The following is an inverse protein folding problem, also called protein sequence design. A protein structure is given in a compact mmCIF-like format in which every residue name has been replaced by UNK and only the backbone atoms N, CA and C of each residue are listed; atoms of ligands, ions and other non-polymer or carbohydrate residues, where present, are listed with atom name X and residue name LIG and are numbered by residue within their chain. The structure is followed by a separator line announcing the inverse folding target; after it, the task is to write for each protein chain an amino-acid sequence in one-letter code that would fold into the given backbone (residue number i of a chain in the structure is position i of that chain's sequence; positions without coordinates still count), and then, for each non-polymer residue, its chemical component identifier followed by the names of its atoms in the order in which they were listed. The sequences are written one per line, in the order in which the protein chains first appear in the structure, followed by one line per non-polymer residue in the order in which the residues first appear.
data_IF_518026809075
#
_entry.id   IF_518026809075
#
_cell.length_a   1.000
_cell.length_b   1.000
_cell.length_c   1.000
_cell.angle_alpha   90.00
_cell.angle_beta   90.00
_cell.angle_gamma   90.00
#
_symmetry.space_group_name_H-M   'P 1'
#
loop_
_entity.id
_entity.type
_entity.pdbx_description
1 polymer ?
#
# COMPACT_ATOMS: atom_id res chain seq x y z
N UNK A 1 28.60 9.27 3.92
CA UNK A 1 27.51 9.49 4.68
C UNK A 1 26.27 8.84 4.42
N UNK A 2 25.98 7.88 5.32
CA UNK A 2 24.19 7.28 4.66
C UNK A 2 23.29 7.90 5.67
N UNK A 3 22.39 8.17 5.02
CA UNK A 3 21.09 8.71 5.85
C UNK A 3 20.19 7.71 5.81
N UNK A 4 20.22 7.73 7.38
CA UNK A 4 19.33 6.67 8.22
C UNK A 4 18.01 7.15 7.68
N UNK A 5 17.45 6.45 6.57
CA UNK A 5 16.31 6.96 6.21
C UNK A 5 14.83 6.68 7.37
N UNK A 6 14.57 7.87 8.33
CA UNK A 6 13.64 8.14 8.97
C UNK A 6 12.41 7.04 8.93
N UNK A 7 12.30 5.91 9.64
CA UNK A 7 10.73 5.49 9.35
C UNK A 7 9.57 5.88 10.08
N UNK A 8 8.83 6.02 8.34
CA UNK A 8 7.53 7.06 9.17
C UNK A 8 6.89 6.54 10.32
N UNK A 9 6.48 7.33 10.98
CA UNK A 9 5.31 6.71 12.09
C UNK A 9 4.03 6.81 12.02
N UNK A 10 3.74 7.45 10.81
CA UNK A 10 2.23 7.77 9.96
C UNK A 10 1.97 7.54 8.88
N UNK A 11 0.80 7.34 8.29
CA UNK A 11 0.61 7.28 7.28
C UNK A 11 0.33 9.07 6.81
N UNK A 12 0.63 9.71 5.61
CA UNK A 12 0.53 10.73 5.25
C UNK A 12 -0.46 10.92 4.83
N UNK A 13 -0.90 12.44 4.76
CA UNK A 13 -2.43 13.17 4.21
C UNK A 13 -1.77 12.59 2.49
N UNK A 14 -3.18 12.08 2.13
CA UNK A 14 -3.43 12.18 0.39
C UNK A 14 -3.06 13.39 -0.62
N UNK A 15 -2.75 13.77 -1.26
CA UNK A 15 -2.31 14.96 -2.06
C UNK A 15 -3.85 15.40 -2.39
N UNK A 16 -3.38 16.87 -2.15
CA UNK A 16 -4.77 17.56 -2.26
C UNK A 16 -5.15 17.95 -3.16
N UNK A 17 -6.20 18.35 -4.23
CA UNK A 17 -6.75 18.75 -5.64
C UNK A 17 -6.67 17.69 -6.58
N UNK A 18 -6.10 16.20 -6.31
CA UNK A 18 -6.00 15.43 -7.60
C UNK A 18 -6.92 13.81 -6.89
N UNK A 19 -7.07 13.53 -7.98
CA UNK A 19 -8.42 12.21 -8.25
C UNK A 19 -7.29 11.41 -8.15
N UNK A 20 -7.69 9.88 -7.13
CA UNK A 20 -7.18 8.73 -7.39
C UNK A 20 -7.76 7.55 -7.92
N UNK A 21 -8.46 7.95 -8.93
CA UNK A 21 -9.12 6.92 -9.46
C UNK A 21 -8.80 5.39 -9.91
N UNK A 22 -7.50 5.54 -10.46
CA UNK A 22 -6.41 4.27 -10.71
C UNK A 22 -6.14 3.95 -9.46
N UNK A 23 -5.85 3.95 -8.01
CA UNK A 23 -5.39 3.87 -7.24
C UNK A 23 -6.01 2.83 -5.82
N UNK A 24 -5.99 1.75 -5.70
CA UNK A 24 -7.12 0.96 -5.15
C UNK A 24 -6.94 1.02 -3.94
N UNK A 25 -5.63 1.79 -3.36
CA UNK A 25 -5.55 1.96 -1.95
C UNK A 25 -5.99 3.27 -1.43
N UNK A 26 -6.69 4.02 -2.32
CA UNK A 26 -7.51 4.99 -1.63
C UNK A 26 -8.12 5.20 -0.47
N UNK A 27 -9.43 4.03 -0.34
CA UNK A 27 -10.46 3.40 0.36
C UNK A 27 -9.64 3.13 1.67
N UNK A 28 -8.97 2.80 1.63
CA UNK A 28 -7.74 1.81 2.84
C UNK A 28 -7.00 2.91 3.57
N UNK A 29 -6.49 3.89 2.66
CA UNK A 29 -5.59 5.11 2.84
C UNK A 29 -6.64 6.29 3.48
N UNK A 30 -7.52 6.78 3.01
CA UNK A 30 -8.88 7.44 3.89
C UNK A 30 -8.94 6.99 5.34
N UNK A 31 -9.38 5.75 5.04
CA UNK A 31 -9.52 4.89 6.58
C UNK A 31 -8.24 4.99 7.60
N UNK A 32 -7.07 4.80 7.19
CA UNK A 32 -5.67 4.93 7.93
C UNK A 32 -5.69 6.39 8.58
N UNK A 33 -5.88 7.43 7.43
CA UNK A 33 -5.98 8.86 7.98
C UNK A 33 -7.03 9.72 8.71
N UNK A 34 -8.27 8.98 8.58
CA UNK A 34 -9.28 9.51 9.29
C UNK A 34 -8.78 9.02 10.76
N UNK A 35 -8.16 7.58 11.06
CA UNK A 35 -7.73 7.00 12.49
C UNK A 35 -6.71 7.56 13.62
N UNK A 36 -5.95 8.41 12.48
CA UNK A 36 -4.68 9.28 12.95
C UNK A 36 -4.95 10.32 13.29
N UNK A 37 -6.11 10.93 12.94
CA UNK A 37 -6.51 12.54 13.19
C UNK A 37 -6.48 12.81 14.77
N UNK A 38 -6.49 11.92 15.57
CA UNK A 38 -6.86 11.60 17.00
C UNK A 38 -5.34 12.11 17.37
N UNK A 39 -4.02 12.73 16.82
CA UNK A 39 -2.77 12.37 17.36
C UNK A 39 -2.10 13.36 16.41
N UNK A 40 -1.57 14.83 17.22
CA UNK A 40 -1.28 15.80 16.44
C UNK A 40 -0.44 15.71 15.10
N UNK A 41 -0.68 16.84 14.48
CA UNK A 41 -0.61 16.85 12.78
C UNK A 41 1.05 16.65 12.82
N UNK A 42 1.38 14.89 11.79
CA UNK A 42 2.53 14.73 11.40
C UNK A 42 2.53 15.39 10.09
N UNK A 43 3.38 16.51 9.70
CA UNK A 43 3.98 17.38 9.17
C UNK A 43 4.88 16.41 7.92
N UNK A 44 4.35 15.36 7.19
CA UNK A 44 5.56 14.30 6.60
C UNK A 44 5.31 14.81 5.44
N UNK A 45 6.47 14.73 4.60
CA UNK A 45 7.17 14.77 2.87
C UNK A 45 6.10 14.10 2.27
N UNK A 46 5.66 14.92 1.64
CA UNK A 46 4.90 14.36 0.68
C UNK A 46 5.10 13.47 -0.16
N UNK A 47 3.40 12.14 -0.57
CA UNK A 47 4.02 11.10 -1.51
C UNK A 47 4.45 11.45 -2.86
N UNK A 48 5.46 11.29 -3.52
CA UNK A 48 5.15 11.62 -4.98
C UNK A 48 4.95 10.20 -5.74
N UNK A 49 5.02 9.10 -5.08
CA UNK A 49 5.26 7.89 -6.32
C UNK A 49 4.33 6.99 -4.95
N UNK A 50 3.28 6.42 -5.77
CA UNK A 50 2.48 5.25 -5.02
C UNK A 50 2.89 3.91 -6.38
N UNK A 51 2.94 2.69 -4.81
CA UNK A 51 2.53 1.44 -5.80
C UNK A 51 2.00 0.73 -5.37
N UNK A 52 0.63 1.15 -6.08
CA UNK A 52 -0.51 0.97 -6.28
C UNK A 52 -1.11 -0.74 -6.81
N UNK A 53 -1.52 -2.23 -5.69
CA UNK A 53 -1.52 -3.02 -6.34
C UNK A 53 -2.67 -3.12 -7.01
N UNK A 54 -3.05 -3.44 -8.05
CA UNK A 54 -4.45 -3.88 -9.05
C UNK A 54 -5.68 -3.99 -8.22
N UNK A 55 -6.76 -3.22 -8.83
CA UNK A 55 -7.66 -3.41 -7.87
C UNK A 55 -8.64 -4.60 -7.41
N UNK A 56 -8.33 -5.66 -8.79
CA UNK A 56 -9.10 -7.02 -8.55
C UNK A 56 -7.87 -7.59 -7.56
N UNK A 57 -7.08 -7.53 -7.65
CA UNK A 57 -6.16 -8.25 -5.95
C UNK A 57 -6.72 -7.79 -4.85
N UNK A 58 -6.83 -6.33 -5.08
CA UNK A 58 -7.19 -5.80 -3.62
C UNK A 58 -8.88 -6.39 -3.21
N UNK A 59 -9.49 -6.52 -4.14
CA UNK A 59 -10.88 -7.18 -3.79
C UNK A 59 -11.08 -8.49 -3.78
N UNK A 60 -9.92 -8.36 -3.88
CA UNK A 60 -9.81 -10.20 -3.59
C UNK A 60 -9.16 -10.95 -2.42
N UNK A 61 -8.48 -9.67 -1.83
CA UNK A 61 -7.52 -9.92 -1.05
C UNK A 61 -7.76 -11.00 0.39
N UNK A 62 -9.67 -10.94 0.88
CA UNK A 62 -10.57 -12.34 1.88
C UNK A 62 -11.89 -12.29 1.09
N UNK A 63 -12.38 -13.30 1.41
CA UNK A 63 -13.95 -12.82 1.13
C UNK A 63 -14.49 -11.75 1.25
N UNK A 64 -15.41 -11.61 0.24
CA UNK A 64 -16.24 -10.12 -0.18
C UNK A 64 -17.55 -9.84 0.62
N UNK A 65 -17.80 -11.14 1.08
CA UNK A 65 -18.96 -10.76 2.24
C UNK A 65 -18.31 -11.42 3.66
N UNK A 66 -17.26 -10.98 4.40
CA UNK A 66 -16.29 -11.00 5.53
C UNK A 66 -15.44 -9.95 5.97
N UNK A 67 -15.35 -9.51 7.28
CA UNK A 67 -14.33 -7.92 7.59
C UNK A 67 -13.48 -8.51 7.05
N UNK A 68 -12.85 -7.10 6.58
CA UNK A 68 -11.63 -6.79 6.05
C UNK A 68 -10.30 -6.46 7.05
N UNK A 69 -9.41 -7.31 7.54
CA UNK A 69 -8.25 -6.75 8.21
C UNK A 69 -7.95 -5.32 8.52
N UNK A 70 -7.51 -5.12 7.29
CA UNK A 70 -6.57 -3.62 7.22
C UNK A 70 -7.85 -2.39 7.15
N UNK A 71 -9.37 -2.61 7.65
CA UNK A 71 -10.47 -1.81 7.66
C UNK A 71 -10.39 -1.83 9.65
N UNK A 72 -9.89 -2.91 10.32
CA UNK A 72 -10.39 -3.34 11.77
C UNK A 72 -9.65 -2.49 12.58
N UNK A 73 -9.65 -2.10 13.70
CA UNK A 73 -9.07 -1.32 14.91
C UNK A 73 -7.93 -2.61 15.73
N UNK A 74 -8.38 -3.74 15.47
CA UNK A 74 -7.16 -4.69 15.97
C UNK A 74 -5.87 -4.65 15.04
N UNK A 75 -5.91 -4.31 13.87
CA UNK A 75 -5.11 -4.28 12.93
C UNK A 75 -4.18 -3.58 12.32
N UNK A 76 -4.22 -2.46 13.17
CA UNK A 76 -3.87 -1.09 12.76
C UNK A 76 -2.75 -0.70 12.19
N UNK A 77 -1.69 -1.11 12.98
CA UNK A 77 0.05 -1.68 12.91
C UNK A 77 0.39 -2.02 10.69
N UNK A 78 -0.58 -3.89 11.12
CA UNK A 78 -1.00 -3.98 9.86
C UNK A 78 -0.93 -3.27 8.65
N UNK A 79 -2.30 -2.63 8.32
CA UNK A 79 -2.70 -1.28 7.67
C UNK A 79 -1.67 -0.03 7.56
N UNK A 80 -1.22 -0.03 8.61
CA UNK A 80 -0.07 1.57 8.31
C UNK A 80 0.96 0.77 7.76
N UNK A 81 1.86 -0.09 7.89
CA UNK A 81 2.82 -0.70 7.32
C UNK A 81 2.59 -0.88 5.65
N UNK A 82 1.62 -1.33 5.48
CA UNK A 82 1.13 -1.71 4.09
C UNK A 82 0.95 -0.69 3.27
N UNK A 83 0.01 0.31 4.13
CA UNK A 83 0.63 1.61 3.38
C UNK A 83 2.01 2.31 3.05
N UNK A 84 2.10 2.66 4.01
CA UNK A 84 3.73 3.10 3.66
C UNK A 84 4.45 2.07 2.97
N UNK A 85 4.73 0.96 2.67
CA UNK A 85 5.29 0.34 2.04
C UNK A 85 5.24 0.19 0.18
N UNK A 86 3.70 0.59 0.24
CA UNK A 86 3.32 1.50 -0.84
C UNK A 86 3.33 2.95 -1.62
N UNK A 87 4.15 3.40 -0.78
CA UNK A 87 4.22 4.79 -1.01
C UNK A 87 5.87 5.32 -0.86
N UNK A 88 6.01 6.43 -1.52
CA UNK A 88 7.44 6.59 -1.69
C UNK A 88 7.39 8.36 -1.63
N UNK A 89 8.58 8.86 -1.09
CA UNK A 89 8.49 10.38 -0.70
C UNK A 89 9.27 10.65 -2.01
N UNK A 90 10.14 9.96 -2.57
CA UNK A 90 10.76 10.47 -4.23
C UNK A 90 9.37 10.48 -5.58
N UNK A 91 9.88 11.00 -6.55
CA UNK A 91 9.33 10.65 -7.18
C UNK A 91 9.94 10.13 -8.93
N UNK A 92 9.39 9.01 -8.66
CA UNK A 92 9.75 7.66 -10.04
C UNK A 92 9.66 8.50 -11.37
N UNK A 93 10.50 9.09 -12.14
CA UNK A 93 9.93 9.05 -13.51
C UNK A 93 9.99 7.68 -14.31
N UNK A 94 9.07 7.53 -14.84
CA UNK A 94 8.54 6.29 -16.12
C UNK A 94 9.81 6.08 -17.01
N UNK A 95 10.68 7.36 -17.65
CA UNK A 95 11.28 7.64 -18.85
C UNK A 95 12.49 7.68 -17.74
N UNK A 96 13.20 7.84 -16.39
CA UNK A 96 14.47 7.84 -16.09
C UNK A 96 15.06 6.50 -16.46
N UNK A 97 16.52 7.32 -17.43
CA UNK A 97 17.07 6.67 -17.96
C UNK A 97 17.90 4.93 -16.90
N UNK A 98 18.02 5.45 -15.80
CA UNK A 98 18.51 4.71 -14.82
C UNK A 98 17.49 2.80 -14.57
N UNK A 99 15.94 3.27 -15.54
CA UNK A 99 14.88 2.16 -14.70
C UNK A 99 15.95 0.87 -16.02
N UNK A 100 16.37 1.35 -16.83
CA UNK A 100 16.75 0.47 -18.28
C UNK A 100 18.08 0.06 -17.55
N UNK A 101 18.88 0.21 -16.65
CA UNK A 101 20.43 0.42 -16.33
C UNK A 101 19.95 -1.21 -15.80
N UNK A 102 21.02 -1.95 -16.00
CA UNK A 102 21.16 -3.76 -15.70
C UNK A 102 20.91 -3.52 -13.84
N UNK A 103 21.24 -2.61 -13.13
CA UNK A 103 20.76 -2.77 -11.60
C UNK A 103 19.56 -2.04 -11.37
N UNK A 104 18.52 -1.51 -12.70
CA UNK A 104 17.31 -0.90 -12.38
C UNK A 104 17.58 0.35 -11.21
N UNK A 105 16.62 0.93 -11.30
CA UNK A 105 16.46 2.56 -10.13
C UNK A 105 16.05 1.95 -8.72
N UNK A 106 16.65 1.62 -7.78
CA UNK A 106 16.63 1.65 -6.26
C UNK A 106 15.69 2.86 -6.05
N UNK A 107 14.98 2.54 -5.17
CA UNK A 107 14.29 3.46 -4.09
C UNK A 107 13.78 3.17 -2.91
N UNK A 108 13.53 3.68 -1.99
CA UNK A 108 12.84 3.46 -0.74
C UNK A 108 11.50 3.76 -0.48
N UNK A 109 10.46 2.71 0.16
CA UNK A 109 9.35 3.02 0.48
C UNK A 109 9.18 3.80 1.98
N UNK A 110 8.33 4.25 2.57
CA UNK A 110 8.17 5.22 3.36
C UNK A 110 8.42 4.24 4.76
N UNK A 111 7.83 2.82 4.62
CA UNK A 111 8.47 2.01 5.43
C UNK A 111 10.15 2.08 5.72
N UNK A 112 10.77 2.33 4.99
CA UNK A 112 12.18 1.75 4.72
C UNK A 112 12.35 0.96 3.87
N UNK A 113 11.79 0.30 3.04
CA UNK A 113 12.31 -1.13 2.61
C UNK A 113 12.60 -0.71 1.73
N UNK A 114 13.25 -1.96 0.67
CA UNK A 114 13.91 -1.34 -0.43
C UNK A 114 13.17 -1.95 -1.77
N UNK A 115 12.80 -1.11 -3.07
CA UNK A 115 12.00 -1.94 -3.98
C UNK A 115 12.64 -0.84 -5.24
N UNK A 116 13.30 -1.65 -6.34
CA UNK A 116 13.87 -1.60 -7.54
C UNK A 116 12.95 -1.48 -8.57
N UNK A 117 12.95 0.07 -9.31
CA UNK A 117 12.41 -0.27 -10.73
C UNK A 117 13.26 -0.55 -11.61
N UNK A 118 12.67 -1.54 -13.12
CA UNK A 118 13.02 -1.96 -13.98
C UNK A 118 12.26 -1.96 -15.37
N UNK A 119 12.75 -1.32 -16.46
CA UNK A 119 12.02 -1.14 -17.58
C UNK A 119 13.49 -2.16 -18.66
N UNK A 120 12.35 -3.33 -19.12
CA UNK A 120 12.88 -3.75 -19.87
C UNK A 120 12.97 -3.15 -21.66
N UNK A 121 13.54 -4.14 -22.58
CA UNK A 121 13.88 -3.47 -23.81
C UNK A 121 12.60 -3.34 -24.88
N UNK A 122 11.53 -4.09 -24.50
CA UNK A 122 10.24 -4.13 -24.90
C UNK A 122 9.22 -2.81 -23.84
N UNK A 123 10.17 -2.11 -23.28
CA UNK A 123 9.35 -1.39 -22.42
C UNK A 123 8.64 -1.43 -21.12
N UNK A 124 8.03 -2.74 -20.68
CA UNK A 124 7.69 -3.48 -19.90
C UNK A 124 8.02 -2.36 -18.30
N UNK A 125 7.55 -2.48 -17.57
CA UNK A 125 8.27 -1.99 -16.11
C UNK A 125 7.86 -2.69 -15.02
N UNK A 126 9.07 -3.44 -14.19
CA UNK A 126 8.41 -4.09 -12.97
C UNK A 126 8.98 -3.20 -11.57
N UNK A 127 8.65 -3.35 -10.56
CA UNK A 127 9.02 -3.38 -8.97
C UNK A 127 8.95 -4.69 -8.56
N UNK A 128 10.32 -4.89 -8.10
CA UNK A 128 10.57 -5.73 -7.15
C UNK A 128 10.35 -7.16 -8.00
N UNK A 129 10.56 -7.13 -9.44
CA UNK A 129 10.18 -8.00 -10.36
C UNK A 129 8.57 -8.31 -10.20
N UNK A 130 7.96 -7.68 -9.81
CA UNK A 130 6.60 -7.45 -10.13
C UNK A 130 6.13 -6.75 -11.20
N UNK A 131 5.60 -6.93 -12.29
CA UNK A 131 5.02 -6.82 -13.22
C UNK A 131 4.05 -5.41 -13.27
N UNK A 132 4.61 -4.28 -13.76
CA UNK A 132 3.14 -3.25 -13.72
C UNK A 132 2.45 -2.93 -14.77
N UNK A 133 0.99 -3.01 -15.02
CA UNK A 133 0.23 -3.24 -15.45
C UNK A 133 -0.09 -1.78 -16.28
N UNK A 134 -0.01 -0.41 -15.54
CA UNK A 134 0.00 0.85 -15.96
C UNK A 134 0.88 2.26 -15.26
N UNK A 135 1.04 2.80 -15.64
CA UNK A 135 1.50 4.21 -15.52
C UNK A 135 0.84 5.14 -15.15
N UNK A 136 0.42 5.93 -14.23
CA UNK A 136 -0.01 7.00 -14.50
C UNK A 136 0.98 8.53 -13.89
N UNK A 137 0.77 9.68 -14.44
CA UNK A 137 1.38 10.82 -13.70
C UNK A 137 0.26 11.78 -13.42
N UNK A 138 -0.25 11.96 -12.46
CA UNK A 138 -1.03 12.95 -11.90
C UNK A 138 -0.90 14.43 -12.69
N UNK A 139 -2.00 15.42 -12.26
CA UNK A 139 -1.53 16.61 -12.44
C UNK A 139 -0.81 17.53 -11.25
N UNK A 140 -0.67 17.14 -10.22
CA UNK A 140 1.00 17.31 -9.36
C UNK A 140 1.75 16.47 -9.51
N UNK A 141 2.28 15.87 -10.10
CA UNK A 141 3.78 15.32 -10.66
C UNK A 141 3.66 14.41 -9.67
N UNK A 142 2.57 13.22 -9.03
CA UNK A 142 2.43 12.22 -8.31
C UNK A 142 2.81 11.08 -9.53
N UNK A 143 3.09 10.14 -8.96
CA UNK A 143 3.29 9.20 -10.05
C UNK A 143 2.94 7.53 -10.02
N UNK A 144 1.56 6.95 -10.30
CA UNK A 144 0.99 6.21 -9.87
C UNK A 144 1.22 4.46 -10.62
N UNK A 145 2.03 3.75 -10.28
CA UNK A 145 2.34 2.29 -10.66
C UNK A 145 1.20 1.41 -10.27
N UNK A 146 0.30 1.12 -11.01
CA UNK A 146 -0.45 -0.04 -11.03
C UNK A 146 0.18 -1.20 -10.98
N UNK A 147 0.45 -2.21 -9.91
CA UNK A 147 1.23 -3.51 -9.71
C UNK A 147 0.25 -4.62 -9.78
N UNK A 148 0.82 -5.80 -10.66
CA UNK A 148 0.23 -6.78 -10.95
C UNK A 148 0.30 -7.97 -9.46
N UNK A 149 0.65 -7.23 -8.54
CA UNK A 149 1.17 -8.20 -7.24
C UNK A 149 0.68 -7.27 -6.48
N UNK A 150 0.62 -8.05 -4.88
CA UNK A 150 0.94 -6.94 -3.10
C UNK A 150 2.55 -7.34 -3.20
N UNK A 151 3.45 -6.15 -2.63
CA UNK A 151 4.48 -6.21 -2.86
C UNK A 151 4.78 -7.05 -1.57
N UNK A 152 6.15 -7.31 -1.23
CA UNK A 152 6.50 -8.04 0.02
C UNK A 152 5.57 -9.72 0.40
N UNK A 153 5.35 -9.52 1.61
CA UNK A 153 4.84 -10.77 2.10
C UNK A 153 3.20 -10.67 2.78
N UNK A 154 2.39 -9.43 2.11
CA UNK A 154 1.49 -8.45 3.29
C UNK A 154 0.61 -9.75 2.42
N UNK A 155 0.56 -10.27 1.05
CA UNK A 155 -0.92 -11.90 1.14
C UNK A 155 -0.94 -12.41 2.80
N UNK A 156 0.43 -13.15 2.97
CA UNK A 156 0.20 -13.74 4.05
C UNK A 156 -0.40 -13.42 5.66
N UNK A 157 0.63 -12.44 5.36
CA UNK A 157 -0.16 -11.49 7.27
C UNK A 157 -1.35 -10.84 6.97
N UNK A 158 -1.75 -10.54 6.03
CA UNK A 158 -3.60 -10.10 5.86
C UNK A 158 -4.43 -11.86 5.65
N UNK A 159 -3.96 -12.63 5.53
CA UNK A 159 -4.55 -13.72 5.45
C UNK A 159 -4.75 -14.09 7.03
N UNK A 160 -3.40 -14.23 7.74
CA UNK A 160 -3.18 -14.88 9.34
C UNK A 160 -4.48 -13.86 9.87
N UNK A 161 -4.12 -12.39 9.67
CA UNK A 161 -5.25 -11.56 10.39
C UNK A 161 -6.11 -11.51 9.80
N UNK A 162 -6.90 -11.82 9.14
CA UNK A 162 -8.25 -12.23 8.37
C UNK A 162 -8.59 -13.63 9.52
N UNK A 163 -7.79 -14.73 9.20
CA UNK A 163 -8.35 -15.61 10.35
C UNK A 163 -8.25 -15.49 11.85
N UNK A 164 -7.18 -15.05 12.12
CA UNK A 164 -7.30 -13.94 13.99
C UNK A 164 -9.25 -13.13 13.79
N UNK A 165 -9.27 -12.50 13.04
CA UNK A 165 -10.79 -11.67 13.03
C UNK A 165 -11.86 -12.80 12.82
N UNK A 166 -11.84 -14.18 12.19
CA UNK A 166 -12.84 -14.83 12.31
C UNK A 166 -13.09 -15.24 13.31
N UNK A 167 -11.81 -15.87 14.06
CA UNK A 167 -12.37 -16.78 15.23
C UNK A 167 -12.75 -15.56 16.70
N UNK A 168 -11.95 -14.37 16.51
CA UNK A 168 -13.03 -13.85 17.17
C UNK A 168 -14.26 -13.58 17.01
N UNK A 169 -14.86 -13.31 16.06
CA UNK A 169 -16.04 -12.94 15.58
C UNK A 169 -16.76 -14.29 16.09
N UNK A 170 -16.76 -15.81 15.63
CA UNK A 170 -16.90 -17.10 15.96
C UNK A 170 -17.23 -17.15 18.13
N UNK A 171 -15.74 -16.59 18.18
CA UNK A 171 -16.00 -16.50 20.23
C UNK A 171 -17.32 -16.21 20.49
N UNK A 172 -17.65 -14.89 19.66
CA UNK A 172 -18.19 -13.19 20.11
C UNK A 172 -19.98 -14.27 20.17
N UNK A 173 -20.18 -14.99 19.14
CA UNK A 173 -21.53 -15.46 19.04
C UNK A 173 -21.38 -17.04 19.21
N UNK A 174 -21.27 -17.57 20.79
CA UNK A 174 -21.14 -19.59 20.81
C UNK A 174 -22.69 -19.84 20.03
N UNK A 175 -22.64 -20.77 20.09
CA UNK A 175 -24.00 -21.44 18.94
C UNK A 175 -24.89 -22.16 19.90
N UNK A 176 -25.15 -21.16 21.33
CA UNK A 176 -26.30 -21.39 22.32
C UNK A 176 -27.54 -20.35 21.55
N UNK A 177 -28.47 -21.60 20.68
CA UNK A 177 -29.18 -21.03 19.80
C UNK A 177 -30.55 -20.77 20.65
N UNK A 178 -31.49 -20.26 21.11
CA UNK A 178 -32.53 -19.56 21.87
C UNK A 178 -33.33 -20.85 22.12
N UNK A 179 -33.38 -21.12 23.91
CA UNK A 179 -34.40 -23.23 23.85
C UNK A 179 -35.43 -22.52 23.45
N UNK A 180 -36.05 -23.73 22.60
CA UNK A 180 -37.49 -23.94 21.88
C UNK A 180 -38.66 -23.86 23.19
#
# INVERSE_FOLDING_TARGET
MTTEAAVTSFVPERPAGVTLDGCSLFHIWNHAVRRQRTTAQANESPVRTLLSPDAFLMTNLVPQDAPHPLYSSQFTELCKQFLLDHMLDVSVDPNDPRVTSPGGLPASTLAANDVVFRKDSQGKITVNDNPVKEVETLSDGTVIYTIDNILFDYRQQIQEAFEKLMEEEASNYPLEGPPF
#
